data_IF_093698317798
#
_entry.id   IF_093698317798
#
_cell.length_a   1.000
_cell.length_b   1.000
_cell.length_c   1.000
_cell.angle_alpha   90.00
_cell.angle_beta   90.00
_cell.angle_gamma   90.00
#
_symmetry.space_group_name_H-M   'P 1'
#
loop_
_entity.id
_entity.type
_entity.pdbx_description
1 polymer ?
#
# COMPACT_ATOMS: atom_id res chain seq x y z
N UNK A 1 15.47 3.63 7.95
CA UNK A 1 15.48 4.36 7.16
C UNK A 1 15.45 3.28 5.72
N UNK A 2 14.60 3.80 4.62
CA UNK A 2 14.23 2.42 3.44
C UNK A 2 15.64 2.55 3.11
N UNK A 3 16.99 3.42 2.70
CA UNK A 3 17.71 3.23 2.56
C UNK A 3 18.69 2.27 3.08
N UNK A 4 18.92 2.52 4.35
CA UNK A 4 19.98 1.41 5.05
C UNK A 4 19.54 0.54 4.88
N UNK A 5 18.46 0.01 5.11
CA UNK A 5 17.59 -1.07 5.12
C UNK A 5 17.64 -2.20 3.37
N UNK A 6 17.45 -1.06 2.01
CA UNK A 6 17.99 -1.52 1.15
C UNK A 6 19.01 -2.02 0.80
N UNK A 7 20.28 -1.08 1.91
CA UNK A 7 21.67 -1.29 1.39
C UNK A 7 21.94 -2.38 2.33
N UNK A 8 21.30 -2.70 2.82
CA UNK A 8 21.48 -4.14 4.39
C UNK A 8 20.96 -5.48 3.03
N UNK A 9 19.79 -5.21 2.79
CA UNK A 9 19.29 -6.00 1.95
C UNK A 9 20.16 -6.65 0.45
N UNK A 10 20.92 -5.40 0.02
CA UNK A 10 21.70 -5.88 -1.11
C UNK A 10 23.16 -6.78 -0.94
N UNK A 11 24.06 -6.23 0.25
CA UNK A 11 24.90 -6.86 1.01
C UNK A 11 24.72 -8.21 1.54
N UNK A 12 23.33 -8.28 1.84
CA UNK A 12 22.90 -9.99 2.12
C UNK A 12 22.73 -10.94 1.08
N UNK A 13 22.25 -10.33 0.10
CA UNK A 13 22.48 -10.89 -1.49
C UNK A 13 23.17 -11.32 -2.06
N UNK A 14 23.97 -10.04 -2.14
CA UNK A 14 25.59 -10.20 -2.70
C UNK A 14 26.60 -11.59 -1.83
N UNK A 15 26.66 -11.46 -0.51
CA UNK A 15 26.94 -12.25 0.78
C UNK A 15 26.05 -13.66 0.42
N UNK A 16 25.35 -13.62 0.24
CA UNK A 16 24.58 -15.04 0.02
C UNK A 16 25.40 -15.50 -1.49
N UNK A 17 25.40 -14.90 -2.95
CA UNK A 17 25.82 -15.26 -4.17
C UNK A 17 27.42 -15.58 -3.85
N UNK A 18 28.51 -15.54 -3.62
CA UNK A 18 29.14 -15.06 -3.09
C UNK A 18 29.79 -16.86 -2.09
N UNK A 19 28.28 -16.78 -1.27
CA UNK A 19 28.43 -18.47 -0.73
C UNK A 19 28.15 -19.57 -1.43
N UNK A 20 27.59 -19.54 -2.92
CA UNK A 20 27.47 -20.29 -4.02
C UNK A 20 25.90 -20.59 -4.00
N UNK A 21 24.65 -19.54 -3.26
CA UNK A 21 23.61 -20.21 -2.90
C UNK A 21 23.19 -20.40 -4.06
N UNK A 22 22.44 -21.34 -4.09
CA UNK A 22 21.76 -22.09 -5.53
C UNK A 22 20.46 -20.77 -6.24
N UNK A 23 19.52 -20.45 -5.47
CA UNK A 23 18.46 -19.57 -5.31
C UNK A 23 18.27 -18.56 -4.63
N UNK A 24 18.51 -17.42 -5.12
CA UNK A 24 18.12 -16.09 -3.80
C UNK A 24 16.88 -15.38 -3.75
N UNK A 25 15.91 -15.77 -3.05
CA UNK A 25 14.40 -15.26 -3.00
C UNK A 25 14.55 -14.26 -2.04
N UNK A 26 14.51 -12.64 -2.17
CA UNK A 26 14.30 -11.66 -1.72
C UNK A 26 13.06 -11.49 -1.31
N UNK A 27 12.70 -11.29 -0.21
CA UNK A 27 11.33 -11.18 0.75
C UNK A 27 11.64 -9.90 1.06
N UNK A 28 10.63 -8.92 0.80
CA UNK A 28 10.41 -7.87 0.94
C UNK A 28 9.17 -7.44 1.46
N UNK A 29 8.54 -7.29 2.19
CA UNK A 29 7.12 -6.88 2.55
C UNK A 29 6.84 -5.53 3.04
N UNK A 30 7.64 -4.32 2.95
CA UNK A 30 7.59 -3.13 2.63
C UNK A 30 8.42 -2.59 1.41
N UNK A 31 7.95 -2.79 0.31
CA UNK A 31 8.92 -2.15 -1.06
C UNK A 31 8.81 -1.20 -0.89
N UNK A 32 9.90 -0.88 -0.74
CA UNK A 32 10.47 1.01 -0.35
C UNK A 32 10.67 1.77 -1.95
N UNK A 33 10.32 3.26 -1.98
CA UNK A 33 9.91 3.72 -3.30
C UNK A 33 8.84 3.36 -3.88
N UNK A 34 7.95 2.34 -3.90
CA UNK A 34 6.88 2.11 -4.20
C UNK A 34 6.18 3.15 -5.19
N UNK A 35 5.65 4.10 -4.17
CA UNK A 35 4.90 5.36 -4.47
C UNK A 35 5.75 6.32 -5.94
N UNK A 36 6.95 6.06 -5.87
CA UNK A 36 7.49 6.40 -7.29
C UNK A 36 7.49 5.67 -8.63
N UNK A 37 6.16 4.97 -8.90
CA UNK A 37 5.92 3.52 -9.85
C UNK A 37 5.76 4.53 -10.97
N UNK A 38 5.78 5.76 -11.68
CA UNK A 38 5.77 6.65 -12.39
C UNK A 38 6.34 8.08 -12.71
N UNK A 39 6.07 8.90 -13.42
CA UNK A 39 6.48 10.34 -13.57
C UNK A 39 5.06 10.87 -13.38
N UNK A 40 4.93 12.01 -12.74
CA UNK A 40 3.89 12.71 -12.50
C UNK A 40 3.98 14.11 -12.86
N UNK A 41 5.53 14.42 -13.54
CA UNK A 41 6.13 15.73 -14.17
C UNK A 41 7.21 15.01 -15.02
N UNK A 42 7.79 15.97 -15.55
CA UNK A 42 9.01 16.31 -16.16
C UNK A 42 10.40 15.82 -14.96
N UNK A 43 11.32 15.40 -15.93
CA UNK A 43 12.61 15.21 -15.11
C UNK A 43 12.61 14.36 -13.76
N UNK A 44 11.26 13.49 -13.81
CA UNK A 44 11.64 12.77 -12.30
C UNK A 44 11.78 11.31 -12.23
N UNK A 45 12.13 10.50 -11.85
CA UNK A 45 12.99 9.36 -11.88
C UNK A 45 11.29 8.58 -11.44
N UNK A 46 11.68 7.42 -11.81
CA UNK A 46 11.13 5.62 -11.24
C UNK A 46 11.69 4.71 -10.26
N UNK A 47 11.62 6.00 -9.23
CA UNK A 47 12.59 4.86 -8.26
C UNK A 47 12.11 3.61 -8.07
N UNK A 48 10.80 3.10 -7.90
CA UNK A 48 10.57 2.01 -8.24
C UNK A 48 11.22 1.02 -9.11
N UNK A 49 11.22 1.27 -10.06
CA UNK A 49 12.04 0.72 -11.13
C UNK A 49 13.52 0.58 -11.01
N UNK A 50 14.16 1.79 -10.44
CA UNK A 50 15.47 1.89 -10.09
C UNK A 50 15.55 0.41 -9.06
N UNK A 51 14.77 0.82 -7.85
CA UNK A 51 15.19 -0.06 -6.56
C UNK A 51 15.10 -1.75 -7.44
N UNK A 52 14.07 -1.72 -8.52
CA UNK A 52 13.74 -3.61 -9.17
C UNK A 52 15.59 -3.62 -9.52
N UNK A 53 15.71 -2.79 -10.60
CA UNK A 53 17.01 -2.80 -11.14
C UNK A 53 18.60 -3.64 -10.02
N UNK A 54 18.00 -2.76 -8.78
CA UNK A 54 19.37 -2.59 -7.97
C UNK A 54 18.99 -4.49 -7.28
N UNK A 55 17.78 -4.55 -7.09
CA UNK A 55 17.98 -6.10 -6.70
C UNK A 55 18.19 -7.17 -7.20
N UNK A 56 17.76 -7.15 -8.81
CA UNK A 56 18.55 -8.23 -9.90
C UNK A 56 19.75 -8.08 -10.45
N UNK A 57 20.18 -6.94 -10.10
CA UNK A 57 21.75 -7.18 -10.07
C UNK A 57 22.24 -6.98 -9.72
N UNK A 58 21.81 -7.15 -8.34
CA UNK A 58 22.34 -7.70 -6.70
C UNK A 58 22.63 -9.50 -6.67
N UNK A 59 21.65 -9.63 -7.92
CA UNK A 59 21.80 -11.51 -7.65
C UNK A 59 20.24 -12.04 -6.83
N UNK A 60 19.51 -11.32 -6.68
CA UNK A 60 18.36 -11.80 -6.31
C UNK A 60 17.35 -12.57 -8.16
N UNK A 61 17.41 -13.67 -7.60
CA UNK A 61 16.07 -14.70 -8.51
C UNK A 61 14.83 -14.85 -8.58
N UNK A 62 14.43 -14.33 -7.37
CA UNK A 62 13.10 -14.21 -7.39
C UNK A 62 12.77 -13.26 -6.04
N UNK A 63 11.60 -12.65 -6.33
CA UNK A 63 10.77 -11.51 -5.40
C UNK A 63 9.56 -12.03 -4.89
N UNK A 64 9.32 -12.02 -3.64
CA UNK A 64 8.31 -12.10 -2.47
C UNK A 64 7.96 -10.40 -2.01
N UNK A 65 6.76 -9.94 -2.54
CA UNK A 65 6.68 -8.68 -2.30
C UNK A 65 4.93 -8.49 -1.34
N UNK A 66 4.80 -8.11 -0.52
CA UNK A 66 3.26 -7.66 -0.09
C UNK A 66 2.81 -6.25 0.18
N UNK A 67 1.82 -6.07 -0.86
CA UNK A 67 1.01 -4.89 -0.65
C UNK A 67 1.35 -4.21 -1.59
N UNK A 68 1.98 -4.42 -2.63
CA UNK A 68 2.55 -3.00 -3.66
C UNK A 68 1.82 -2.07 -3.95
N UNK A 69 2.49 -0.61 -4.23
CA UNK A 69 1.67 0.48 -4.18
C UNK A 69 0.65 0.59 -5.55
N UNK A 70 1.44 -0.03 -6.60
CA UNK A 70 0.46 -0.72 -7.99
C UNK A 70 0.54 -1.94 -8.36
N UNK A 71 -0.04 -2.82 -8.76
CA UNK A 71 0.14 -4.19 -9.24
C UNK A 71 1.31 -3.88 -10.31
N UNK A 72 1.29 -2.98 -11.16
CA UNK A 72 2.46 -2.54 -12.22
C UNK A 72 4.10 -2.62 -12.04
N UNK A 73 4.16 -2.81 -10.50
CA UNK A 73 5.54 -2.71 -9.55
C UNK A 73 5.71 -4.20 -10.41
N UNK A 74 5.17 -5.57 -10.87
CA UNK A 74 5.43 -6.54 -10.78
C UNK A 74 6.25 -6.76 -12.18
N UNK A 75 6.02 -5.74 -12.99
CA UNK A 75 6.13 -5.56 -14.43
C UNK A 75 7.83 -4.87 -14.43
N UNK A 76 8.01 -4.50 -13.51
CA UNK A 76 9.82 -3.79 -13.32
C UNK A 76 10.28 -4.44 -12.93
N UNK A 77 10.48 -5.75 -12.57
CA UNK A 77 11.41 -7.04 -12.14
C UNK A 77 11.20 -7.80 -13.65
N UNK A 78 12.81 -8.28 -14.31
CA UNK A 78 13.20 -9.00 -15.23
C UNK A 78 12.99 -10.47 -14.92
N UNK A 79 12.89 -10.94 -13.31
CA UNK A 79 12.92 -12.17 -12.57
C UNK A 79 10.96 -12.27 -12.08
N UNK A 80 11.10 -13.34 -11.61
CA UNK A 80 9.67 -13.72 -10.93
C UNK A 80 9.35 -12.70 -9.80
N UNK A 81 8.28 -12.60 -9.98
CA UNK A 81 7.80 -11.22 -8.78
C UNK A 81 6.38 -11.48 -8.10
N UNK A 82 6.40 -12.24 -7.07
CA UNK A 82 5.22 -12.67 -6.49
C UNK A 82 4.78 -11.73 -5.26
N UNK A 83 3.44 -10.79 -5.65
CA UNK A 83 2.74 -9.88 -5.12
C UNK A 83 1.89 -11.09 -4.50
N UNK A 84 1.72 -10.88 -2.93
CA UNK A 84 0.66 -10.52 -2.05
C UNK A 84 0.28 -10.38 -1.45
N UNK A 85 -1.11 -10.41 -0.51
CA UNK A 85 -1.44 -9.42 0.11
C UNK A 85 -1.44 -9.36 1.78
N UNK A 86 -1.57 -8.68 1.93
CA UNK A 86 -2.22 -8.26 3.58
C UNK A 86 -3.44 -8.60 4.59
N UNK A 87 -4.09 -8.70 3.25
CA UNK A 87 -6.18 -8.42 3.48
C UNK A 87 -6.49 -9.48 3.48
N UNK A 88 -5.80 -10.97 3.46
CA UNK A 88 -6.72 -11.82 4.41
C UNK A 88 -6.66 -12.61 5.65
N UNK A 89 -5.07 -11.41 6.14
CA UNK A 89 -4.70 -11.78 7.04
C UNK A 89 -5.45 -10.68 8.17
N UNK A 90 -6.04 -9.54 8.03
CA UNK A 90 -6.57 -8.53 8.63
C UNK A 90 -7.90 -8.50 8.55
N UNK A 91 -8.67 -9.51 7.64
CA UNK A 91 -9.63 -10.23 7.37
C UNK A 91 -10.32 -11.01 8.53
N UNK A 92 -9.13 -12.16 8.43
CA UNK A 92 -9.46 -13.02 9.82
C UNK A 92 -9.44 -12.58 10.96
N UNK A 93 -8.36 -11.29 11.39
CA UNK A 93 -8.23 -10.95 12.56
C UNK A 93 -9.91 -10.04 12.61
N UNK A 94 -10.08 -8.76 12.28
CA UNK A 94 -11.10 -7.98 12.35
C UNK A 94 -12.55 -9.31 12.21
N UNK A 95 -12.65 -10.25 11.37
CA UNK A 95 -13.88 -11.02 11.62
C UNK A 95 -14.02 -11.70 13.03
N UNK A 96 -12.96 -11.86 13.97
CA UNK A 96 -13.07 -12.04 15.27
C UNK A 96 -13.11 -11.01 16.65
N UNK A 97 -13.40 -9.68 15.90
CA UNK A 97 -14.10 -8.50 16.63
C UNK A 97 -15.27 -8.22 16.44
N UNK A 98 -15.83 -7.39 17.58
CA UNK A 98 -17.32 -6.96 17.68
C UNK A 98 -17.64 -6.17 17.17
N UNK A 99 -17.29 -5.88 15.83
CA UNK A 99 -17.01 -4.57 15.19
C UNK A 99 -18.96 -3.81 14.89
N UNK A 100 -19.58 -4.40 14.87
CA UNK A 100 -21.12 -4.45 14.77
C UNK A 100 -20.97 -4.29 12.83
N UNK A 101 -22.07 -2.92 12.96
CA UNK A 101 -22.29 -2.41 11.31
C UNK A 101 -21.21 -2.00 10.66
N UNK A 102 -20.47 -2.38 9.71
CA UNK A 102 -19.52 -2.29 9.33
C UNK A 102 -19.40 -1.27 8.00
N UNK A 103 -18.35 -0.41 7.91
CA UNK A 103 -18.07 0.06 6.34
C UNK A 103 -16.91 0.33 6.37
N UNK A 104 -16.30 -0.19 4.95
CA UNK A 104 -14.97 -0.15 4.40
C UNK A 104 -14.46 1.36 3.59
N UNK A 105 -13.43 2.15 3.77
CA UNK A 105 -13.56 3.11 3.82
C UNK A 105 -11.91 3.56 2.44
N UNK A 106 -11.69 3.29 1.70
CA UNK A 106 -10.96 4.32 0.94
C UNK A 106 -10.11 5.35 1.26
N UNK A 107 -8.98 5.65 2.02
CA UNK A 107 -8.61 7.10 2.09
C UNK A 107 -8.50 8.17 1.30
N UNK A 108 -8.55 7.06 -0.25
CA UNK A 108 -8.30 8.51 -1.19
C UNK A 108 -9.03 7.46 -2.73
N UNK A 109 -9.19 8.13 -3.77
CA UNK A 109 -9.86 7.59 -5.43
C UNK A 109 -9.11 6.72 -5.33
N UNK A 110 -7.44 6.54 -5.39
CA UNK A 110 -6.73 5.74 -6.09
C UNK A 110 -6.47 4.24 -4.96
N UNK A 111 -7.20 3.81 -3.86
CA UNK A 111 -7.50 2.92 -2.90
C UNK A 111 -8.42 2.70 -3.63
N UNK A 112 -9.69 2.62 -3.93
CA UNK A 112 -10.90 2.42 -4.22
C UNK A 112 -11.07 0.89 -4.54
N UNK A 113 -9.70 0.25 -5.51
CA UNK A 113 -10.13 -1.01 -6.40
C UNK A 113 -9.88 -2.11 -4.61
N UNK A 114 -8.88 -1.53 -4.31
CA UNK A 114 -8.40 -2.11 -2.73
C UNK A 114 -9.33 -2.52 -1.60
N UNK A 115 -10.24 -1.16 -1.89
CA UNK A 115 -10.88 -0.87 -0.52
C UNK A 115 -11.76 -1.96 -1.13
N UNK A 116 -12.49 -1.89 -1.98
CA UNK A 116 -13.91 -2.83 -2.42
C UNK A 116 -13.34 -4.35 -2.48
N UNK A 117 -11.49 -5.07 -2.87
CA UNK A 117 -11.53 -6.37 -2.73
C UNK A 117 -11.62 -6.57 -1.51
N UNK A 118 -11.09 -5.47 -0.44
CA UNK A 118 -11.30 -5.79 1.30
C UNK A 118 -12.98 -5.94 1.39
N UNK A 119 -13.52 -5.07 1.15
CA UNK A 119 -14.86 -4.94 1.69
C UNK A 119 -15.86 -6.25 1.04
N UNK A 120 -14.88 -6.96 -0.27
CA UNK A 120 -15.71 -8.03 -0.75
C UNK A 120 -15.71 -9.22 0.41
N UNK A 121 -14.17 -9.78 0.72
CA UNK A 121 -14.01 -10.18 2.10
C UNK A 121 -14.85 -10.04 3.49
N UNK A 122 -15.19 -8.80 3.79
CA UNK A 122 -16.28 -8.68 4.93
C UNK A 122 -17.27 -8.93 4.63
N UNK A 123 -17.66 -9.68 3.97
CA UNK A 123 -19.23 -9.85 3.49
C UNK A 123 -19.97 -9.17 2.62
N UNK A 124 -19.20 -8.55 1.31
CA UNK A 124 -19.64 -7.45 0.94
C UNK A 124 -20.24 -5.94 1.89
N UNK A 125 -19.57 -5.64 2.48
CA UNK A 125 -19.79 -4.39 3.85
C UNK A 125 -19.78 -3.01 2.44
N UNK A 126 -20.41 -2.40 3.28
CA UNK A 126 -20.16 -0.87 2.23
C UNK A 126 -18.96 -0.26 2.09
N UNK A 127 -18.93 0.70 0.74
CA UNK A 127 -18.17 1.39 0.55
C UNK A 127 -18.35 2.49 0.80
N UNK A 128 -17.53 3.28 1.58
CA UNK A 128 -17.19 5.03 0.90
C UNK A 128 -16.15 5.22 1.00
N UNK A 129 -15.49 6.54 0.71
CA UNK A 129 -14.42 7.30 -0.42
C UNK A 129 -14.12 8.66 0.42
N UNK A 130 -12.75 8.78 0.83
CA UNK A 130 -12.88 10.35 1.04
C UNK A 130 -11.67 10.77 -0.26
N UNK A 131 -12.70 11.78 -0.57
CA UNK A 131 -12.47 11.98 -2.06
C UNK A 131 -11.85 13.51 -1.42
N UNK A 132 -9.95 13.92 -1.89
CA UNK A 132 -9.35 15.09 -1.51
C UNK A 132 -8.98 15.72 -2.85
N UNK A 133 -9.93 17.19 -2.72
CA UNK A 133 -10.01 18.14 -3.59
C UNK A 133 -9.12 18.78 -3.62
N UNK A 134 -7.89 19.26 -4.16
CA UNK A 134 -7.28 20.85 -4.21
C UNK A 134 -8.22 21.84 -4.75
N UNK A 135 -8.49 23.04 -4.35
CA UNK A 135 -9.22 23.77 -5.03
C UNK A 135 -8.34 24.75 -5.29
N UNK A 136 -6.83 24.95 -5.41
CA UNK A 136 -6.58 25.85 -6.10
C UNK A 136 -4.62 25.58 -5.05
N UNK A 137 -3.48 26.85 -6.18
CA UNK A 137 -2.60 26.70 -5.69
C UNK A 137 -2.55 27.41 -4.12
N UNK A 138 -2.05 26.87 -2.94
CA UNK A 138 -1.96 27.54 -1.71
C UNK A 138 -3.93 27.67 -0.85
N UNK A 139 -4.54 26.74 -1.11
CA UNK A 139 -5.54 26.79 -0.49
C UNK A 139 -5.97 25.31 0.40
N UNK A 140 -6.61 25.35 1.25
CA UNK A 140 -6.76 24.34 2.43
C UNK A 140 -7.23 22.98 1.64
N UNK A 141 -6.82 22.17 1.88
CA UNK A 141 -7.28 20.85 1.29
C UNK A 141 -8.89 20.52 1.62
N UNK A 142 -9.76 20.33 0.86
CA UNK A 142 -11.10 19.86 1.43
C UNK A 142 -10.93 18.66 1.25
N UNK A 143 -11.80 17.63 2.37
CA UNK A 143 -12.04 16.51 2.34
C UNK A 143 -13.31 16.20 1.96
N UNK A 144 -14.02 15.31 1.74
CA UNK A 144 -15.18 15.22 1.38
C UNK A 144 -15.67 13.29 1.59
N UNK A 145 -15.88 13.08 1.76
CA UNK A 145 -16.20 11.21 2.01
C UNK A 145 -18.30 11.55 1.39
N UNK A 146 -17.73 10.18 0.17
CA UNK A 146 -18.54 9.65 -0.68
C UNK A 146 -19.00 8.47 0.01
N UNK A 147 -20.40 8.11 0.33
CA UNK A 147 -21.07 7.12 0.97
C UNK A 147 -21.49 7.60 2.18
N UNK A 148 -22.67 6.50 2.55
CA UNK A 148 -22.79 6.56 4.26
C UNK A 148 -22.11 5.69 4.77
N UNK A 149 -21.33 6.35 6.24
CA UNK A 149 -20.90 5.83 7.16
C UNK A 149 -21.54 6.14 8.41
N UNK A 150 -22.73 6.91 8.70
CA UNK A 150 -23.35 7.27 10.16
C UNK A 150 -23.74 6.10 10.58
N UNK A 151 -23.54 6.03 11.96
CA UNK A 151 -23.73 4.85 13.07
C UNK A 151 -22.99 3.62 12.51
N UNK A 152 -21.75 3.22 11.89
CA UNK A 152 -21.01 2.43 11.30
C UNK A 152 -20.00 2.54 11.70
N UNK A 153 -19.16 1.74 12.14
CA UNK A 153 -17.73 1.17 12.41
C UNK A 153 -17.30 1.16 10.82
N UNK A 154 -15.98 2.48 10.70
CA UNK A 154 -15.93 2.52 9.78
C UNK A 154 -14.02 1.80 9.34
N UNK A 155 -13.79 1.23 8.80
CA UNK A 155 -12.53 0.40 8.66
C UNK A 155 -11.51 1.54 7.41
N UNK A 156 -10.67 2.02 7.66
CA UNK A 156 -9.68 2.68 6.80
C UNK A 156 -8.57 1.67 6.31
N UNK A 157 -8.64 1.52 4.91
CA UNK A 157 -7.56 0.22 3.85
C UNK A 157 -7.10 1.24 3.29
N UNK A 158 -5.96 1.06 3.43
CA UNK A 158 -4.51 1.89 2.59
C UNK A 158 -3.52 0.48 2.48
N UNK A 159 -2.20 0.75 1.52
CA UNK A 159 -1.77 -0.23 1.20
C UNK A 159 -0.33 0.10 1.87
N UNK A 160 -0.55 1.03 2.83
CA UNK A 160 1.06 1.39 3.70
C UNK A 160 0.36 3.04 4.30
N UNK A 161 1.38 2.91 5.64
CA UNK A 161 0.90 3.48 6.46
C UNK A 161 2.32 4.35 7.32
N UNK A 162 2.65 5.73 6.44
CA UNK A 162 3.75 6.35 6.88
C UNK A 162 3.69 6.94 7.76
N UNK A 163 4.00 8.51 7.78
CA UNK A 163 3.63 9.46 8.74
C UNK A 163 2.27 9.22 9.67
N UNK A 164 1.40 8.69 8.35
CA UNK A 164 -0.34 8.45 9.19
C UNK A 164 -1.13 9.60 8.82
N UNK A 165 -0.37 10.91 8.10
CA UNK A 165 -1.29 12.37 8.35
C UNK A 165 -2.78 11.67 7.48
N UNK A 166 -2.72 11.29 6.21
CA UNK A 166 -4.01 10.89 5.51
C UNK A 166 -4.96 10.01 6.40
N UNK A 167 -4.57 8.94 6.95
CA UNK A 167 -5.27 7.97 7.86
C UNK A 167 -5.99 8.73 9.18
N UNK A 168 -5.06 9.85 9.76
CA UNK A 168 -5.47 10.33 10.85
C UNK A 168 -6.64 11.61 10.68
N UNK A 169 -6.45 12.07 9.77
CA UNK A 169 -7.09 13.07 8.68
C UNK A 169 -8.35 12.41 8.31
N UNK A 170 -8.15 11.47 7.84
CA UNK A 170 -9.57 10.56 7.21
C UNK A 170 -10.40 10.05 8.12
N UNK A 171 -9.96 9.40 9.22
CA UNK A 171 -10.44 9.11 10.90
C UNK A 171 -11.48 10.59 11.16
N UNK A 172 -10.57 11.42 11.55
CA UNK A 172 -11.29 12.61 12.22
C UNK A 172 -12.32 13.14 11.50
N UNK A 173 -12.32 12.56 9.78
CA UNK A 173 -13.65 13.65 9.06
C UNK A 173 -14.93 12.11 9.12
N UNK A 174 -14.40 11.05 9.18
CA UNK A 174 -15.17 10.00 9.40
C UNK A 174 -16.44 10.36 10.62
N UNK A 175 -15.42 10.51 11.77
CA UNK A 175 -15.62 11.03 12.89
C UNK A 175 -17.06 12.17 13.01
N UNK A 176 -16.32 12.94 12.16
CA UNK A 176 -17.14 13.96 12.50
C UNK A 176 -18.80 14.42 11.34
N UNK A 177 -18.74 12.46 10.63
CA UNK A 177 -20.00 12.19 9.77
C UNK A 177 -20.66 11.75 10.55
N UNK A 178 -20.18 11.19 11.91
CA UNK A 178 -21.30 10.04 12.59
C UNK A 178 -20.77 8.35 12.66
N UNK A 179 -20.10 8.49 11.67
CA UNK A 179 -18.75 7.16 11.98
C UNK A 179 -18.19 6.84 12.83
N UNK A 180 -18.03 5.39 13.80
CA UNK A 180 -17.07 5.36 15.10
C UNK A 180 -16.09 4.64 14.35
#
# INVERSE_FOLDING_TARGET
PVNDHLMELLIMVDACRRASARQITAVVPYYGYARADRKTAGRESITAKLTANLLVKSGVDRVLAMDLHSAQIQGYFDIPCDHIYGSPVLVDYLSTQNLGDIVVVSPDVGGVARARAFAKQMNDAPLAIIDKRRTGHNMAESLTVIGDVAGRTAILIDDMIDTGGTICAGARLLRQQGGA
#
